data_IF_390088041054
#
_entry.id   IF_390088041054
#
_cell.length_a   1.000
_cell.length_b   1.000
_cell.length_c   1.000
_cell.angle_alpha   90.00
_cell.angle_beta   90.00
_cell.angle_gamma   90.00
#
_symmetry.space_group_name_H-M   'P 1'
#
loop_
_entity.id
_entity.type
_entity.pdbx_description
1 polymer ?
#
# COMPACT_ATOMS: atom_id res chain seq x y z
N UNK A 1 9.68 7.66 1.68
CA UNK A 1 9.45 6.03 2.36
C UNK A 1 10.47 5.63 2.17
N UNK A 2 11.60 4.90 2.46
CA UNK A 2 12.12 3.64 1.02
C UNK A 2 11.27 2.40 1.91
N UNK A 3 10.74 1.04 0.57
CA UNK A 3 10.62 -0.15 1.34
C UNK A 3 11.46 -0.96 0.81
N UNK A 4 11.90 -2.13 0.88
CA UNK A 4 12.17 -3.34 0.13
C UNK A 4 11.48 -3.57 -0.96
N UNK A 5 12.01 -4.08 -1.96
CA UNK A 5 11.69 -4.30 -3.25
C UNK A 5 10.43 -5.79 -3.16
N UNK A 6 10.94 -6.43 -2.15
CA UNK A 6 10.09 -7.80 -2.09
C UNK A 6 8.93 -7.12 -1.45
N UNK A 7 8.91 -6.59 -0.76
CA UNK A 7 6.89 -6.16 -0.19
C UNK A 7 6.63 -4.75 -1.25
N UNK A 8 7.24 -4.83 -2.28
CA UNK A 8 6.66 -3.46 -2.93
C UNK A 8 5.27 -4.65 -3.52
N UNK A 9 5.34 -5.64 -4.08
CA UNK A 9 4.13 -6.36 -5.11
C UNK A 9 3.02 -7.15 -3.72
N UNK A 10 4.03 -6.75 -2.49
CA UNK A 10 2.18 -6.94 -1.18
C UNK A 10 1.62 -5.44 -1.19
N UNK A 11 2.34 -4.37 -1.44
CA UNK A 11 1.35 -3.08 -1.16
C UNK A 11 1.12 -3.30 -2.63
N UNK A 12 1.54 -3.18 -3.49
CA UNK A 12 0.74 -3.03 -4.90
C UNK A 12 -0.54 -4.12 -5.23
N UNK A 13 -0.40 -5.42 -4.75
CA UNK A 13 -0.93 -6.38 -4.80
C UNK A 13 -1.47 -7.12 -5.98
N UNK A 14 -2.05 -7.80 -6.06
CA UNK A 14 -2.37 -8.44 -7.83
C UNK A 14 -3.09 -7.12 -8.43
N UNK A 15 -2.38 -7.05 -9.90
CA UNK A 15 -2.01 -6.18 -10.82
C UNK A 15 -2.63 -5.03 -10.19
N UNK A 16 -2.31 -4.13 -8.90
CA UNK A 16 -2.30 -3.03 -8.53
C UNK A 16 -3.69 -2.24 -8.21
N UNK A 17 -4.30 -3.39 -7.48
CA UNK A 17 -5.62 -3.13 -7.06
C UNK A 17 -5.84 -2.71 -5.46
N UNK A 18 -4.64 -2.66 -4.98
CA UNK A 18 -4.13 -2.97 -3.54
C UNK A 18 -4.16 -0.96 -3.55
N UNK A 19 -3.01 -0.86 -4.33
CA UNK A 19 -2.28 0.82 -4.22
C UNK A 19 -3.36 1.50 -4.74
N UNK A 20 -4.31 1.39 -5.60
CA UNK A 20 -5.27 2.00 -6.66
C UNK A 20 -5.81 1.93 -5.28
N UNK A 21 -7.20 1.07 -4.58
CA UNK A 21 -7.76 1.40 -3.30
C UNK A 21 -6.97 2.20 -1.96
N UNK A 22 -6.20 2.48 -2.27
CA UNK A 22 -5.38 3.02 -1.09
C UNK A 22 -5.28 4.75 -1.45
N UNK A 23 -5.14 4.66 -2.85
CA UNK A 23 -4.75 6.12 -3.37
C UNK A 23 -6.32 6.73 -3.46
N UNK A 24 -6.88 5.98 -3.22
CA UNK A 24 -8.34 6.15 -3.74
C UNK A 24 -9.22 6.41 -2.05
N UNK A 25 -9.36 5.28 -1.26
CA UNK A 25 -9.56 5.80 0.10
C UNK A 25 -8.89 6.91 1.00
N UNK A 26 -7.12 7.11 0.44
CA UNK A 26 -7.03 8.56 0.82
C UNK A 26 -6.86 9.26 0.72
N UNK A 27 -7.59 9.08 -0.80
CA UNK A 27 -7.13 10.52 -1.48
C UNK A 27 -6.01 11.53 -1.42
N UNK A 28 -5.25 10.53 -2.09
CA UNK A 28 -3.71 10.53 -2.06
C UNK A 28 -2.93 9.93 -3.11
N UNK A 29 -2.15 10.91 -3.72
CA UNK A 29 -1.14 10.58 -4.86
C UNK A 29 -0.07 9.06 -4.47
N UNK A 30 0.38 8.57 -4.84
CA UNK A 30 1.63 7.63 -4.60
C UNK A 30 2.32 6.90 -5.46
N UNK A 31 3.12 7.44 -5.76
CA UNK A 31 4.44 7.22 -6.59
C UNK A 31 5.33 6.58 -6.14
N UNK A 32 5.65 5.27 -6.78
CA UNK A 32 6.54 4.22 -6.22
C UNK A 32 7.29 4.18 -7.17
N UNK A 33 9.01 4.63 -6.90
CA UNK A 33 9.67 5.08 -7.50
C UNK A 33 10.84 3.05 -7.30
N UNK A 34 11.03 2.45 -8.57
CA UNK A 34 11.76 1.42 -8.40
C UNK A 34 13.26 1.59 -8.85
N UNK A 35 14.49 1.26 -8.12
CA UNK A 35 15.62 1.72 -8.02
C UNK A 35 16.10 1.16 -9.74
N UNK A 36 16.81 1.90 -10.64
CA UNK A 36 17.60 1.34 -11.75
C UNK A 36 18.46 0.76 -11.38
N UNK A 37 19.20 0.73 -10.31
CA UNK A 37 20.53 -0.15 -10.00
C UNK A 37 19.79 -1.13 -9.27
N UNK A 38 20.65 -2.47 -10.08
CA UNK A 38 20.64 -3.67 -8.16
C UNK A 38 21.60 -3.51 -7.44
N UNK A 39 22.36 -2.85 -6.91
CA UNK A 39 23.07 -2.71 -5.91
C UNK A 39 21.84 -2.21 -4.72
N UNK A 40 21.14 -2.56 -3.98
CA UNK A 40 20.52 -2.20 -2.40
C UNK A 40 18.79 -2.13 -2.93
N UNK A 41 18.15 -2.91 -2.99
CA UNK A 41 16.96 -3.47 -3.38
C UNK A 41 15.86 -2.29 -2.84
N UNK A 42 15.63 -1.42 -2.43
CA UNK A 42 15.03 -0.65 -1.85
C UNK A 42 13.85 0.20 -3.03
N UNK A 43 12.82 0.13 -2.66
CA UNK A 43 11.75 1.53 -3.60
C UNK A 43 11.53 2.72 -2.51
N UNK A 44 11.47 3.97 -3.51
CA UNK A 44 10.89 5.05 -2.39
C UNK A 44 9.67 5.08 -3.19
N UNK A 45 9.00 5.33 -2.20
CA UNK A 45 7.65 6.11 -2.02
C UNK A 45 7.49 7.53 -2.12
N UNK A 46 7.24 7.91 -2.81
CA UNK A 46 6.42 9.36 -2.51
C UNK A 46 5.04 9.39 -2.78
N UNK A 47 5.01 10.13 -1.87
CA UNK A 47 3.29 10.27 -1.31
C UNK A 47 3.00 12.02 -1.07
N UNK A 48 1.97 12.36 -2.51
CA UNK A 48 1.83 13.83 -2.38
C UNK A 48 0.08 14.50 -2.41
N UNK A 49 -0.04 14.98 -1.68
CA UNK A 49 -1.79 15.87 -0.87
C UNK A 49 -1.75 16.35 0.45
N UNK A 50 -2.41 15.82 1.08
CA UNK A 50 -2.58 16.35 2.04
C UNK A 50 -1.48 15.73 3.75
N UNK A 51 -0.81 16.51 4.27
CA UNK A 51 -0.20 15.97 5.48
C UNK A 51 -0.60 14.75 6.34
N UNK A 52 -2.27 15.46 6.81
CA UNK A 52 -2.94 14.24 7.16
C UNK A 52 -3.35 12.92 6.89
N UNK A 53 -3.66 13.10 5.42
CA UNK A 53 -3.79 11.93 4.75
C UNK A 53 -2.44 10.94 4.47
N UNK A 54 -1.56 11.55 3.99
CA UNK A 54 -0.51 11.27 3.44
C UNK A 54 0.49 10.49 5.41
N UNK A 55 -0.15 10.96 6.36
CA UNK A 55 0.10 9.89 7.54
C UNK A 55 -0.14 8.85 7.82
N UNK A 56 -1.87 9.25 7.11
CA UNK A 56 -3.07 7.88 7.32
C UNK A 56 -2.01 6.34 6.84
N UNK A 57 -2.28 7.03 5.01
CA UNK A 57 -1.70 6.37 4.21
C UNK A 57 -0.35 5.42 4.21
N UNK A 58 0.37 6.35 5.05
CA UNK A 58 2.08 5.66 5.46
C UNK A 58 1.89 4.61 6.07
N UNK A 59 1.25 5.31 7.55
CA UNK A 59 0.45 4.06 8.59
C UNK A 59 -0.24 2.63 8.26
N UNK A 60 -0.93 3.21 7.45
CA UNK A 60 -1.53 1.55 6.52
C UNK A 60 -0.48 0.92 5.58
N UNK A 61 0.60 1.63 4.96
CA UNK A 61 1.59 0.54 4.39
C UNK A 61 2.08 -0.26 5.27
N UNK A 62 2.49 0.78 6.38
CA UNK A 62 3.81 0.04 7.29
C UNK A 62 3.19 -0.67 7.93
N UNK A 63 1.40 -0.97 8.11
CA UNK A 63 1.03 -1.89 8.28
C UNK A 63 0.92 -3.63 8.31
N UNK A 64 0.66 -2.91 6.48
CA UNK A 64 0.85 -4.28 5.30
C UNK A 64 2.41 -4.74 5.65
N UNK A 65 3.49 -3.91 5.49
CA UNK A 65 4.61 -4.37 5.68
C UNK A 65 4.90 -5.05 6.81
N UNK A 66 4.60 -5.01 8.26
CA UNK A 66 4.64 -5.55 9.63
C UNK A 66 3.76 -6.49 9.52
N UNK A 67 3.20 -7.41 8.57
CA UNK A 67 2.82 -8.79 8.57
C UNK A 67 1.78 -9.17 9.86
N UNK A 68 0.44 -8.16 9.56
CA UNK A 68 -0.64 -8.16 10.32
C UNK A 68 -1.32 -9.28 8.90
N UNK A 69 -1.27 -10.28 8.51
CA UNK A 69 -2.13 -11.38 7.93
C UNK A 69 -4.22 -11.07 8.24
N UNK A 70 -4.03 -10.02 7.46
CA UNK A 70 -5.75 -9.92 7.36
C UNK A 70 -6.00 -10.90 6.58
N UNK A 71 -5.98 -12.17 7.15
CA UNK A 71 -7.04 -12.79 6.23
C UNK A 71 -8.17 -12.64 6.44
N UNK A 72 -8.72 -12.40 4.79
CA UNK A 72 -9.66 -11.47 4.86
C UNK A 72 -10.93 -13.40 4.42
N UNK A 73 -11.11 -14.00 6.03
CA UNK A 73 -12.05 -14.79 6.28
C UNK A 73 -13.10 -14.44 6.96
N UNK A 74 -14.28 -13.80 6.15
CA UNK A 74 -15.49 -14.32 7.04
C UNK A 74 -15.87 -12.96 7.86
N UNK A 75 -16.95 -12.04 7.82
CA UNK A 75 -18.16 -12.16 6.71
C UNK A 75 -18.70 -10.65 6.46
N UNK A 76 -19.63 -10.53 5.77
CA UNK A 76 -21.04 -10.75 6.14
C UNK A 76 -21.72 -11.34 4.78
N UNK A 77 -21.98 -12.07 4.43
CA UNK A 77 -23.56 -13.02 4.11
C UNK A 77 -24.58 -12.83 4.62
N UNK A 78 -24.83 -11.64 5.22
CA UNK A 78 -26.28 -11.43 5.78
C UNK A 78 -26.51 -9.66 4.89
N UNK A 79 -27.71 -9.62 4.59
CA UNK A 79 -28.69 -10.12 3.97
C UNK A 79 -29.74 -9.20 2.74
N UNK A 80 -31.06 -9.68 2.12
CA UNK A 80 -31.78 -9.09 1.48
C UNK A 80 -31.59 -9.59 0.13
N UNK A 81 -32.19 -10.53 -0.42
CA UNK A 81 -33.33 -10.95 -0.60
C UNK A 81 -34.12 -12.15 -0.80
#
# INVERSE_FOLDING_TARGET
>A
MKIPANSILKIIGEEGANIKHIRLTFGVDITILRPHEPVGKTASVLMTGDPCKILMARKHIKSILGGRRINTESREHMLLF
#
